data_IF_632010521970
#
_entry.id   IF_632010521970
#
_cell.length_a   1.000
_cell.length_b   1.000
_cell.length_c   1.000
_cell.angle_alpha   90.00
_cell.angle_beta   90.00
_cell.angle_gamma   90.00
#
_symmetry.space_group_name_H-M   'P 1'
#
loop_
_entity.id
_entity.type
_entity.pdbx_description
1 polymer ?
#
# COMPACT_ATOMS: atom_id res chain seq x y z
N UNK A 1 26.60 -10.79 4.27
CA UNK A 1 25.03 -10.60 4.62
C UNK A 1 24.36 -11.18 3.81
N UNK A 2 23.65 -12.05 3.82
CA UNK A 2 22.89 -12.51 2.24
C UNK A 2 21.78 -11.36 2.34
N UNK A 3 21.25 -10.42 2.99
CA UNK A 3 19.90 -9.64 3.17
C UNK A 3 20.81 -8.52 2.40
N UNK A 4 21.67 -8.05 2.20
CA UNK A 4 22.20 -6.90 1.59
C UNK A 4 23.41 -7.20 0.70
N UNK A 5 22.60 -7.26 -0.73
CA UNK A 5 23.94 -7.60 -1.54
C UNK A 5 24.45 -6.38 -2.34
N UNK A 6 23.85 -5.38 -1.93
CA UNK A 6 23.86 -4.13 -3.00
C UNK A 6 23.82 -3.93 -4.25
N UNK A 7 23.16 -4.60 -5.01
CA UNK A 7 22.96 -5.28 -6.59
C UNK A 7 22.63 -4.22 -7.33
N UNK A 8 22.14 -3.00 -6.72
CA UNK A 8 21.45 -2.08 -7.17
C UNK A 8 21.92 -0.67 -6.83
N UNK A 9 22.93 0.24 -7.82
CA UNK A 9 23.59 1.09 -7.10
C UNK A 9 22.41 2.21 -7.60
N UNK A 10 21.85 2.48 -6.62
CA UNK A 10 20.54 4.30 -6.66
C UNK A 10 21.43 5.55 -6.94
N UNK A 11 20.85 6.18 -8.09
CA UNK A 11 21.28 7.74 -8.04
C UNK A 11 20.00 8.40 -8.01
N UNK A 12 20.14 9.55 -7.47
CA UNK A 12 19.13 10.43 -7.44
C UNK A 12 18.84 11.87 -8.46
N UNK A 13 18.10 12.23 -8.90
CA UNK A 13 17.86 13.50 -10.07
C UNK A 13 18.79 14.08 -9.25
N UNK A 14 20.00 14.81 -9.65
CA UNK A 14 20.74 16.27 -9.77
C UNK A 14 21.79 15.74 -8.78
N UNK A 15 22.14 14.10 -8.71
CA UNK A 15 23.54 13.69 -8.36
C UNK A 15 24.34 14.00 -9.88
N UNK A 16 25.54 14.16 -8.65
CA UNK A 16 26.51 14.22 -9.90
C UNK A 16 27.19 12.46 -9.70
N UNK A 17 27.54 12.19 -11.72
CA UNK A 17 27.63 11.01 -11.66
C UNK A 17 29.17 10.88 -11.95
N UNK A 18 29.93 11.79 -12.75
CA UNK A 18 31.14 12.10 -13.12
C UNK A 18 31.43 13.64 -13.00
N UNK A 19 33.05 13.48 -13.32
CA UNK A 19 33.55 15.39 -12.83
C UNK A 19 35.11 14.78 -13.98
N UNK A 20 35.17 15.99 -14.42
CA UNK A 20 36.44 16.55 -15.43
C UNK A 20 37.27 16.87 -13.74
N UNK A 21 38.38 16.06 -13.74
CA UNK A 21 39.26 16.69 -13.21
C UNK A 21 39.89 18.31 -13.46
N UNK A 22 40.52 18.83 -11.94
CA UNK A 22 41.00 19.77 -12.05
C UNK A 22 42.41 19.67 -13.35
N UNK A 23 42.21 20.88 -13.85
CA UNK A 23 43.23 21.38 -14.74
C UNK A 23 43.08 21.14 -15.87
N UNK A 24 42.36 19.90 -16.38
CA UNK A 24 41.87 19.43 -17.66
C UNK A 24 40.93 21.07 -18.30
N UNK A 25 41.71 21.45 -19.69
CA UNK A 25 40.94 22.14 -20.35
C UNK A 25 39.48 21.95 -21.17
N UNK A 26 39.81 21.04 -21.55
CA UNK A 26 38.42 20.49 -22.52
C UNK A 26 37.34 20.23 -21.24
N UNK A 27 35.81 20.85 -21.47
CA UNK A 27 34.83 20.98 -20.80
C UNK A 27 33.34 20.97 -21.53
N UNK A 28 32.39 20.76 -20.94
CA UNK A 28 30.99 21.02 -21.63
C UNK A 28 30.60 19.63 -22.30
N UNK A 29 30.01 18.96 -22.58
CA UNK A 29 28.87 17.70 -23.18
C UNK A 29 29.92 17.05 -23.49
N UNK A 30 30.88 17.43 -24.62
CA UNK A 30 31.28 16.42 -25.49
C UNK A 30 32.12 15.45 -24.91
N UNK A 31 32.90 16.21 -23.82
CA UNK A 31 33.83 15.60 -22.96
C UNK A 31 33.65 14.52 -22.02
N UNK A 32 31.89 13.84 -22.39
CA UNK A 32 30.95 13.50 -21.21
C UNK A 32 30.91 11.75 -22.12
N UNK A 33 30.97 10.51 -21.79
CA UNK A 33 30.30 9.74 -22.18
C UNK A 33 28.60 9.50 -22.17
N UNK A 34 28.37 10.82 -22.91
CA UNK A 34 26.61 10.97 -22.08
C UNK A 34 25.51 10.02 -23.28
N UNK A 35 24.73 9.50 -22.19
CA UNK A 35 23.90 8.15 -22.81
C UNK A 35 22.55 9.13 -22.63
N UNK A 36 21.55 8.21 -22.00
CA UNK A 36 19.88 8.85 -21.80
C UNK A 36 20.10 9.18 -20.67
N UNK A 37 19.15 10.14 -19.57
CA UNK A 37 18.67 10.37 -18.82
C UNK A 37 19.64 11.21 -17.95
N UNK A 38 20.99 11.79 -18.27
CA UNK A 38 22.19 12.45 -17.85
C UNK A 38 22.05 13.61 -18.67
N UNK A 39 22.65 14.57 -17.61
CA UNK A 39 23.32 16.31 -18.34
C UNK A 39 23.84 17.07 -17.87
N UNK A 40 24.84 18.00 -18.61
CA UNK A 40 26.06 18.59 -18.22
C UNK A 40 25.27 20.15 -17.51
N UNK A 41 25.21 20.46 -16.73
CA UNK A 41 24.51 21.91 -16.27
C UNK A 41 25.37 23.15 -16.64
N UNK A 42 24.76 23.72 -17.58
CA UNK A 42 25.10 25.00 -17.88
C UNK A 42 26.18 26.13 -16.92
N UNK A 43 25.74 25.72 -15.59
CA UNK A 43 26.21 26.87 -14.69
C UNK A 43 27.57 26.09 -14.28
N UNK A 44 27.99 24.78 -14.46
CA UNK A 44 28.89 23.80 -13.92
C UNK A 44 29.05 22.84 -15.04
N UNK A 45 29.96 23.00 -16.33
CA UNK A 45 30.11 22.53 -17.25
C UNK A 45 31.05 21.21 -17.03
N UNK A 46 31.68 20.99 -15.72
CA UNK A 46 32.81 20.33 -15.21
C UNK A 46 32.27 19.01 -14.49
N UNK A 47 30.69 19.19 -15.05
CA UNK A 47 30.04 17.28 -14.36
C UNK A 47 28.86 17.30 -15.02
N UNK A 48 28.93 15.78 -14.73
CA UNK A 48 27.78 15.00 -15.68
C UNK A 48 26.93 15.02 -13.98
N UNK A 49 25.08 14.92 -14.77
CA UNK A 49 24.30 14.52 -13.74
C UNK A 49 23.87 13.89 -14.09
N UNK A 50 22.78 13.23 -13.21
CA UNK A 50 21.72 12.40 -13.39
C UNK A 50 20.45 13.27 -13.29
N UNK A 51 19.25 13.29 -14.74
CA UNK A 51 18.61 13.73 -15.03
C UNK A 51 17.12 13.63 -14.40
N UNK A 52 17.11 12.13 -14.00
CA UNK A 52 16.31 11.46 -12.92
C UNK A 52 16.79 10.69 -12.05
N UNK A 53 15.76 10.08 -11.14
CA UNK A 53 16.12 9.52 -10.29
C UNK A 53 16.19 7.75 -11.04
N UNK A 54 16.94 6.54 -10.26
CA UNK A 54 16.85 5.66 -11.50
C UNK A 54 18.24 4.66 -10.30
N UNK A 55 18.87 3.83 -11.33
CA UNK A 55 20.22 2.99 -11.33
C UNK A 55 21.04 3.82 -12.71
N UNK A 56 22.26 3.91 -12.18
CA UNK A 56 23.57 4.44 -13.35
C UNK A 56 24.00 3.27 -13.90
N UNK A 57 24.23 3.01 -15.22
CA UNK A 57 25.02 1.84 -16.08
C UNK A 57 25.34 2.22 -17.50
N UNK A 58 26.67 1.60 -17.63
CA UNK A 58 27.18 1.52 -19.02
C UNK A 58 26.64 0.66 -20.26
N UNK A 59 26.48 1.62 -21.07
CA UNK A 59 25.86 0.51 -22.31
C UNK A 59 26.56 1.32 -23.86
N UNK A 60 27.21 0.40 -24.96
CA UNK A 60 27.23 1.10 -26.15
C UNK A 60 28.75 2.61 -25.50
N UNK A 61 29.32 2.56 -24.67
CA UNK A 61 30.32 3.33 -24.34
C UNK A 61 29.82 4.51 -23.63
N UNK A 62 28.80 4.37 -22.93
CA UNK A 62 27.77 5.53 -22.73
C UNK A 62 27.14 5.65 -21.65
N UNK A 63 27.66 6.41 -20.65
CA UNK A 63 26.72 6.25 -19.38
C UNK A 63 25.22 6.90 -19.22
N UNK A 64 24.45 6.03 -18.69
CA UNK A 64 22.97 6.07 -18.51
C UNK A 64 22.38 6.39 -17.55
N UNK A 65 21.02 6.37 -17.07
CA UNK A 65 20.10 6.10 -15.90
C UNK A 65 19.38 5.88 -16.13
N UNK A 66 18.38 4.89 -16.03
CA UNK A 66 17.14 4.12 -16.14
C UNK A 66 16.34 4.02 -15.01
N UNK A 67 15.24 4.46 -15.08
CA UNK A 67 13.85 4.88 -13.79
C UNK A 67 13.56 3.69 -13.21
N UNK A 68 13.92 2.80 -14.61
CA UNK A 68 13.46 1.33 -14.17
C UNK A 68 14.45 0.24 -13.94
N UNK A 69 14.58 -0.74 -13.28
CA UNK A 69 15.36 -1.68 -12.77
C UNK A 69 14.58 -2.87 -12.91
N UNK A 70 15.08 -4.19 -13.62
CA UNK A 70 14.35 -5.19 -13.81
C UNK A 70 15.40 -6.28 -13.30
N UNK A 71 14.47 -7.43 -12.58
CA UNK A 71 15.07 -8.68 -11.68
C UNK A 71 14.31 -9.51 -12.42
N UNK A 72 15.35 -9.82 -13.28
CA UNK A 72 14.84 -11.33 -14.16
C UNK A 72 14.30 -12.52 -13.68
N UNK A 73 14.47 -12.38 -12.00
CA UNK A 73 14.18 -13.54 -11.28
C UNK A 73 13.63 -13.35 -10.38
N UNK A 74 13.63 -14.32 -8.93
CA UNK A 74 12.91 -13.99 -7.37
C UNK A 74 14.09 -13.10 -6.81
N UNK A 75 13.42 -12.34 -5.67
CA UNK A 75 14.15 -11.83 -4.77
C UNK A 75 13.92 -12.94 -3.84
N UNK A 76 15.01 -13.52 -3.33
CA UNK A 76 15.55 -14.50 -2.81
C UNK A 76 17.02 -14.25 -2.28
N UNK A 77 17.44 -15.39 -1.07
CA UNK A 77 19.39 -15.31 -1.14
C UNK A 77 19.96 -15.05 -2.67
N UNK A 78 19.92 -15.20 -3.41
CA UNK A 78 20.74 -14.48 -4.91
C UNK A 78 20.33 -13.52 -4.82
N UNK A 79 19.35 -12.82 -4.53
CA UNK A 79 19.09 -11.26 -4.83
C UNK A 79 19.17 -10.65 -3.42
N UNK A 80 18.94 -11.04 -2.16
CA UNK A 80 18.81 -10.28 -0.97
C UNK A 80 17.31 -9.19 -1.11
N UNK A 81 17.21 -8.29 -0.14
CA UNK A 81 16.79 -7.22 -0.27
C UNK A 81 16.95 -6.12 -1.21
N UNK A 82 15.80 -5.87 -1.63
CA UNK A 82 15.96 -4.64 -2.87
C UNK A 82 14.74 -3.36 -2.65
N UNK A 83 15.67 -2.28 -2.80
CA UNK A 83 15.36 -1.03 -2.38
C UNK A 83 15.59 -0.05 -3.31
N UNK A 84 14.91 0.51 -4.32
CA UNK A 84 15.30 1.00 -5.76
C UNK A 84 14.30 2.53 -5.97
N UNK A 85 14.70 3.88 -6.33
CA UNK A 85 14.35 4.88 -5.96
C UNK A 85 12.88 5.01 -7.32
N UNK A 86 13.13 4.11 -7.67
CA UNK A 86 12.39 4.13 -9.61
C UNK A 86 11.11 3.09 -9.51
N UNK A 87 10.44 2.80 -10.77
CA UNK A 87 10.23 1.09 -10.91
C UNK A 87 11.24 0.21 -10.75
N UNK A 88 10.32 -0.44 -10.16
CA UNK A 88 11.03 -1.75 -10.11
C UNK A 88 10.44 -2.94 -10.78
N UNK A 89 11.02 -3.93 -11.48
CA UNK A 89 10.22 -4.80 -12.37
C UNK A 89 10.81 -6.13 -11.97
N UNK A 90 9.65 -6.85 -11.26
CA UNK A 90 10.50 -8.48 -10.47
C UNK A 90 9.35 -9.34 -11.69
N UNK A 91 10.49 -10.24 -12.69
CA UNK A 91 9.60 -11.28 -13.35
C UNK A 91 9.36 -11.97 -12.62
N UNK A 92 9.71 -12.40 -11.02
CA UNK A 92 10.09 -13.65 -10.74
C UNK A 92 8.72 -13.62 -9.42
N UNK A 93 9.20 -13.93 -8.12
CA UNK A 93 8.80 -14.04 -6.97
C UNK A 93 9.27 -13.52 -5.90
N UNK A 94 8.56 -12.54 -5.40
CA UNK A 94 9.32 -12.04 -3.93
C UNK A 94 9.11 -13.03 -2.51
N UNK A 95 10.12 -13.68 -2.53
CA UNK A 95 10.04 -14.75 -1.51
C UNK A 95 9.69 -14.49 0.08
N UNK A 96 9.16 -15.02 0.54
CA UNK A 96 8.95 -14.37 2.18
C UNK A 96 10.38 -14.65 2.66
N UNK A 97 10.39 -13.89 3.54
CA UNK A 97 10.98 -13.59 4.26
C UNK A 97 12.51 -12.43 3.75
N UNK A 98 11.76 -12.22 2.65
CA UNK A 98 12.84 -10.83 1.89
C UNK A 98 11.73 -9.67 1.71
N UNK A 99 12.68 -8.65 1.84
CA UNK A 99 11.64 -7.09 1.80
C UNK A 99 12.03 -6.28 0.10
N UNK A 100 10.73 -6.20 -0.54
CA UNK A 100 11.09 -4.90 -1.59
C UNK A 100 10.13 -3.39 -1.74
N UNK A 101 11.70 -2.54 -1.25
CA UNK A 101 11.20 -0.68 -1.31
C UNK A 101 11.17 -0.44 -2.43
N UNK A 102 10.36 -0.17 -3.16
CA UNK A 102 9.99 0.99 -4.63
C UNK A 102 9.27 2.13 -4.70
N UNK A 103 9.47 2.87 -5.69
CA UNK A 103 8.14 4.41 -6.05
C UNK A 103 7.05 3.37 -6.50
N UNK A 104 7.58 2.81 -7.54
CA UNK A 104 6.69 1.91 -8.54
C UNK A 104 6.84 0.46 -8.62
N UNK A 105 5.96 -0.54 -8.48
CA UNK A 105 6.34 -2.08 -8.22
C UNK A 105 5.68 -2.92 -9.69
N UNK A 106 6.24 -3.64 -10.40
CA UNK A 106 5.14 -4.79 -11.49
C UNK A 106 6.03 -6.07 -10.52
N UNK A 107 4.99 -6.84 -10.25
CA UNK A 107 5.64 -8.04 -10.02
C UNK A 107 4.83 -9.39 -10.76
N UNK A 108 5.19 -9.68 -12.07
CA UNK A 108 4.79 -10.93 -12.37
C UNK A 108 4.62 -12.13 -12.24
N UNK A 109 5.18 -12.63 -11.01
CA UNK A 109 5.27 -13.63 -10.23
C UNK A 109 3.83 -12.63 -9.16
N UNK A 110 4.25 -14.38 -8.37
CA UNK A 110 3.50 -13.87 -6.93
C UNK A 110 4.57 -13.17 -5.55
N UNK A 111 4.01 -12.78 -4.45
CA UNK A 111 4.32 -11.68 -3.34
C UNK A 111 3.88 -12.60 -2.18
N UNK A 112 5.02 -12.87 -1.84
CA UNK A 112 5.65 -13.93 -0.52
C UNK A 112 6.12 -13.32 1.01
N UNK A 113 7.16 -11.99 0.41
CA UNK A 113 7.32 -11.45 1.17
C UNK A 113 7.42 -10.03 1.47
N UNK A 114 7.81 -9.07 2.45
CA UNK A 114 7.55 -7.87 2.34
C UNK A 114 7.67 -6.85 1.21
N UNK A 115 6.50 -5.93 1.13
CA UNK A 115 6.76 -5.15 -0.08
C UNK A 115 6.15 -3.79 0.39
N UNK A 116 7.09 -2.79 -0.14
CA UNK A 116 6.64 -0.98 0.42
C UNK A 116 5.99 -0.75 -1.29
N UNK A 117 5.40 0.54 -1.50
CA UNK A 117 5.76 1.32 -2.61
C UNK A 117 5.18 2.52 -2.26
N UNK A 118 5.82 3.39 -2.47
CA UNK A 118 5.10 4.95 -2.30
C UNK A 118 4.17 5.32 -3.40
N UNK A 119 4.23 4.65 -5.30
CA UNK A 119 3.17 4.71 -5.74
C UNK A 119 2.78 3.14 -5.81
N UNK A 120 2.32 3.32 -6.98
CA UNK A 120 1.13 2.40 -7.50
C UNK A 120 1.80 0.64 -7.35
N UNK A 121 1.27 -0.08 -7.33
CA UNK A 121 1.49 -1.51 -7.07
C UNK A 121 1.06 -2.66 -8.23
N UNK A 122 1.46 -3.07 -9.68
CA UNK A 122 0.68 -4.29 -10.04
C UNK A 122 1.25 -5.81 -9.88
N UNK A 123 0.51 -6.63 -9.37
CA UNK A 123 1.28 -8.18 -9.07
C UNK A 123 0.14 -8.65 -9.98
N UNK A 124 0.85 -9.33 -10.91
CA UNK A 124 -0.17 -10.25 -12.16
C UNK A 124 -0.04 -11.10 -11.54
N UNK A 125 0.25 -12.27 -10.37
CA UNK A 125 0.56 -12.90 -9.79
C UNK A 125 -0.54 -12.68 -8.52
N UNK A 126 -0.51 -13.61 -7.18
CA UNK A 126 -1.31 -13.40 -6.09
C UNK A 126 -0.31 -12.51 -4.94
N UNK A 127 -0.77 -12.19 -3.99
CA UNK A 127 0.11 -11.70 -2.90
C UNK A 127 -0.82 -12.95 -2.11
N UNK A 128 0.41 -13.66 -1.40
CA UNK A 128 0.34 -14.87 -0.83
C UNK A 128 0.97 -14.51 0.60
N UNK A 129 -0.08 -14.13 2.01
CA UNK A 129 0.66 -13.99 2.61
C UNK A 129 1.02 -14.96 3.84
N UNK A 130 2.07 -14.90 4.94
CA UNK A 130 1.75 -15.93 6.43
C UNK A 130 1.51 -14.78 7.44
N UNK A 131 1.58 -15.90 8.50
CA UNK A 131 1.91 -14.63 9.86
C UNK A 131 2.93 -13.38 9.94
N UNK A 132 3.76 -13.16 8.92
CA UNK A 132 4.62 -11.79 9.03
C UNK A 132 4.89 -10.96 7.42
N UNK A 133 4.12 -11.20 6.82
CA UNK A 133 4.07 -10.15 5.09
C UNK A 133 3.02 -9.60 4.98
N UNK A 134 3.66 -8.44 5.17
CA UNK A 134 2.93 -7.29 5.03
C UNK A 134 3.24 -6.24 3.61
N UNK A 135 1.66 -6.48 3.17
CA UNK A 135 2.18 -5.54 1.61
C UNK A 135 1.67 -3.81 1.96
N UNK A 136 2.41 -3.05 1.45
CA UNK A 136 1.72 -1.38 1.78
C UNK A 136 1.76 -0.51 0.33
N UNK A 137 0.92 -0.29 -0.27
CA UNK A 137 1.11 0.46 -1.67
C UNK A 137 0.42 1.75 -1.17
N UNK A 138 1.75 2.89 -1.16
CA UNK A 138 1.34 4.14 -1.36
C UNK A 138 0.35 4.79 -2.35
N UNK A 139 0.05 4.22 -3.55
CA UNK A 139 -0.91 4.46 -4.66
C UNK A 139 -1.98 3.58 -4.89
N UNK A 140 -2.43 3.05 -6.23
CA UNK A 140 -3.20 1.91 -6.16
C UNK A 140 -2.84 0.24 -6.66
N UNK A 141 -3.44 -0.73 -6.25
CA UNK A 141 -2.52 -1.51 -6.14
C UNK A 141 -4.08 -2.66 -6.67
N UNK A 142 -3.42 -3.44 -8.14
CA UNK A 142 -3.61 -4.57 -8.89
C UNK A 142 -3.31 -5.70 -8.69
N UNK A 143 -3.92 -6.93 -7.72
CA UNK A 143 -3.20 -8.37 -8.04
C UNK A 143 -4.56 -9.41 -8.72
N UNK A 144 -4.14 -10.09 -9.13
CA UNK A 144 -4.87 -11.62 -8.86
C UNK A 144 -5.60 -11.67 -7.91
N UNK A 145 -5.27 -12.02 -6.58
CA UNK A 145 -5.82 -12.46 -5.68
C UNK A 145 -4.48 -12.27 -4.31
N UNK A 146 -5.51 -12.23 -3.24
CA UNK A 146 -5.54 -12.15 -1.86
C UNK A 146 -5.39 -13.46 -1.08
N UNK A 147 -4.46 -14.11 -0.43
CA UNK A 147 -5.01 -14.81 -0.11
C UNK A 147 -3.83 -15.06 1.92
N UNK A 148 -4.55 -15.14 2.66
CA UNK A 148 -3.90 -14.94 3.89
C UNK A 148 -2.81 -13.60 4.69
N UNK A 149 -3.22 -12.86 3.55
CA UNK A 149 -2.22 -11.88 3.65
C UNK A 149 -2.95 -10.67 4.49
N UNK A 150 -2.10 -9.58 4.65
CA UNK A 150 -2.10 -8.61 5.41
C UNK A 150 -1.66 -7.34 4.49
N UNK A 151 -2.82 -6.44 3.99
CA UNK A 151 -2.67 -5.52 2.76
C UNK A 151 -3.23 -4.54 3.05
N UNK A 152 -2.18 -2.84 2.74
CA UNK A 152 -2.70 -1.68 3.49
C UNK A 152 -2.31 -0.74 2.34
N UNK A 153 -3.78 0.15 1.39
CA UNK A 153 -3.39 0.52 0.16
C UNK A 153 -4.19 1.86 0.10
N UNK A 154 -3.24 3.26 -0.19
CA UNK A 154 -3.68 4.20 0.00
C UNK A 154 -4.39 5.07 -1.31
N UNK A 155 -4.53 4.59 -2.31
CA UNK A 155 -5.39 4.60 -3.18
C UNK A 155 -6.29 3.32 -3.50
N UNK A 156 -6.67 2.94 -4.52
CA UNK A 156 -7.79 2.09 -5.23
C UNK A 156 -7.45 0.63 -4.96
N UNK A 157 -8.00 -0.31 -4.80
CA UNK A 157 -7.55 -1.75 -4.81
C UNK A 157 -8.61 -2.58 -5.73
N UNK A 158 -7.80 -3.21 -7.11
CA UNK A 158 -8.31 -4.13 -7.93
C UNK A 158 -7.91 -5.28 -7.96
N UNK A 159 -8.74 -6.59 -7.32
CA UNK A 159 -8.18 -7.93 -7.49
C UNK A 159 -8.95 -8.64 -8.49
N UNK A 160 -8.24 -9.22 -9.00
CA UNK A 160 -9.10 -10.28 -10.18
C UNK A 160 -9.91 -11.08 -9.76
N UNK A 161 -9.26 -12.35 -8.85
CA UNK A 161 -9.98 -13.20 -8.44
C UNK A 161 -10.42 -13.60 -7.44
N UNK A 162 -10.04 -13.03 -6.17
CA UNK A 162 -10.69 -13.37 -4.91
C UNK A 162 -9.71 -12.58 -4.03
N UNK A 163 -10.08 -12.78 -2.60
CA UNK A 163 -10.20 -11.65 -1.44
C UNK A 163 -10.08 -12.82 -0.61
N UNK A 164 -9.20 -13.94 0.15
CA UNK A 164 -9.31 -15.11 0.94
C UNK A 164 -8.36 -14.82 2.77
N UNK A 165 -9.08 -14.93 3.34
CA UNK A 165 -8.94 -14.92 4.72
C UNK A 165 -7.71 -13.89 5.24
N UNK A 166 -8.13 -12.79 4.85
CA UNK A 166 -7.15 -11.46 4.46
C UNK A 166 -7.38 -10.30 5.24
N UNK A 167 -7.03 -9.83 5.73
CA UNK A 167 -6.79 -8.16 6.11
C UNK A 167 -6.59 -6.88 5.36
N UNK A 168 -7.52 -6.66 5.26
CA UNK A 168 -7.16 -5.34 3.98
C UNK A 168 -7.79 -4.08 4.20
N UNK A 169 -7.26 -3.26 4.15
CA UNK A 169 -7.54 -1.81 4.57
C UNK A 169 -7.35 -0.91 3.12
N UNK A 170 -8.10 -0.51 2.81
CA UNK A 170 -8.29 0.30 1.95
C UNK A 170 -8.65 2.12 1.42
N UNK A 171 -7.74 3.17 1.75
CA UNK A 171 -8.76 4.24 1.44
C UNK A 171 -9.61 4.70 0.27
N UNK A 172 -9.70 4.43 -0.40
CA UNK A 172 -10.10 4.24 -1.61
C UNK A 172 -11.13 3.12 -2.11
N UNK A 173 -11.59 2.65 -3.51
CA UNK A 173 -12.48 2.06 -3.43
C UNK A 173 -12.20 0.19 -3.52
N UNK A 174 -12.76 -0.28 -3.38
CA UNK A 174 -11.94 -1.73 -3.17
C UNK A 174 -12.98 -2.30 -4.78
N UNK A 175 -12.51 -3.24 -5.73
CA UNK A 175 -13.56 -4.20 -6.66
C UNK A 175 -12.67 -5.59 -6.71
N UNK A 176 -13.57 -6.47 -6.86
CA UNK A 176 -13.65 -7.78 -7.26
C UNK A 176 -14.23 -8.37 -8.42
N UNK A 177 -13.84 -8.54 -9.55
CA UNK A 177 -14.38 -8.36 -10.58
C UNK A 177 -14.75 -9.43 -11.75
N UNK A 178 -13.25 -10.62 -11.70
CA UNK A 178 -12.96 -11.35 -12.47
C UNK A 178 -13.73 -12.59 -12.18
N UNK A 179 -13.11 -13.78 -12.59
CA UNK A 179 -13.63 -15.39 -12.29
C UNK A 179 -13.28 -16.36 -11.52
N UNK A 180 -13.50 -16.55 -9.78
CA UNK A 180 -14.55 -16.39 -9.48
C UNK A 180 -15.56 -14.82 -8.76
N UNK A 181 -14.67 -14.01 -8.20
CA UNK A 181 -14.61 -12.81 -8.20
C UNK A 181 -15.32 -12.77 -6.45
N UNK A 182 -14.59 -13.35 -5.94
CA UNK A 182 -15.08 -13.50 -4.47
C UNK A 182 -14.32 -12.76 -3.14
N UNK A 183 -15.03 -12.22 -2.51
CA UNK A 183 -14.08 -12.07 -0.86
C UNK A 183 -15.15 -12.82 0.16
N UNK A 184 -13.98 -13.60 0.91
CA UNK A 184 -14.60 -14.83 1.71
C UNK A 184 -13.37 -14.79 3.01
N UNK A 185 -13.53 -14.49 4.03
CA UNK A 185 -12.77 -14.42 5.42
C UNK A 185 -11.92 -13.51 5.32
N UNK A 186 -12.13 -13.53 6.71
CA UNK A 186 -11.20 -11.94 6.93
C UNK A 186 -12.20 -10.64 6.88
N UNK A 187 -11.13 -9.64 7.23
CA UNK A 187 -11.60 -8.20 7.09
C UNK A 187 -11.15 -7.93 5.71
N UNK A 188 -12.14 -6.69 5.17
CA UNK A 188 -12.14 -5.71 4.48
C UNK A 188 -12.61 -4.74 4.39
N UNK A 189 -11.58 -3.74 4.96
CA UNK A 189 -12.23 -1.94 5.31
C UNK A 189 -11.98 -0.98 3.89
N UNK A 190 -12.93 -0.68 3.78
CA UNK A 190 -12.59 0.39 2.23
C UNK A 190 -13.37 2.01 2.83
N UNK A 191 -12.54 2.67 2.56
CA UNK A 191 -13.01 3.85 2.97
C UNK A 191 -14.29 4.59 1.92
N UNK A 192 -14.39 4.06 0.90
CA UNK A 192 -15.17 4.81 -0.05
C UNK A 192 -16.52 3.57 -0.09
N UNK A 193 -15.91 2.03 -1.19
CA UNK A 193 -17.01 1.25 -1.22
C UNK A 193 -16.68 0.13 -1.42
N UNK A 194 -16.93 -1.15 -1.96
CA UNK A 194 -16.51 -2.66 -2.12
C UNK A 194 -18.14 -2.69 -3.52
N UNK A 195 -17.67 -3.22 -4.45
CA UNK A 195 -17.66 -3.96 -5.82
C UNK A 195 -16.68 -5.63 -5.43
N UNK A 196 -18.16 -6.49 -5.58
CA UNK A 196 -17.66 -7.61 -6.07
C UNK A 196 -18.90 -8.75 -6.47
N UNK A 197 -18.29 -9.55 -6.84
CA UNK A 197 -19.02 -10.79 -7.67
C UNK A 197 -20.01 -11.54 -6.40
N UNK A 198 -19.04 -11.42 -5.79
CA UNK A 198 -19.69 -12.79 -4.34
C UNK A 198 -18.97 -12.21 -3.10
N UNK A 199 -19.61 -12.57 -1.96
CA UNK A 199 -19.20 -11.87 -0.51
C UNK A 199 -19.90 -12.96 0.62
N UNK A 200 -18.70 -13.50 0.99
CA UNK A 200 -19.20 -14.32 1.89
C UNK A 200 -18.76 -15.65 1.22
N UNK A 201 -19.12 -16.99 2.64
CA UNK A 201 -18.84 -17.87 1.80
C UNK A 201 -20.21 -18.90 2.41
N UNK A 202 -20.47 -19.68 1.52
CA UNK A 202 -21.71 -20.47 1.90
C UNK A 202 -21.14 -21.39 3.05
N UNK A 203 -20.26 -21.87 3.73
CA UNK A 203 -19.91 -22.44 5.03
C UNK A 203 -19.74 -21.91 6.06
N UNK A 204 -20.41 -20.29 6.14
CA UNK A 204 -20.31 -19.87 7.09
C UNK A 204 -18.96 -19.00 7.64
N UNK A 205 -17.88 -18.92 6.85
CA UNK A 205 -16.66 -18.27 6.76
C UNK A 205 -16.60 -16.97 7.50
N UNK A 206 -16.62 -16.49 8.34
CA UNK A 206 -16.34 -15.01 8.94
C UNK A 206 -15.89 -13.98 7.82
N UNK A 207 -16.65 -12.76 7.34
CA UNK A 207 -16.50 -12.48 6.66
C UNK A 207 -16.95 -10.76 6.86
N UNK A 208 -15.90 -9.88 7.04
CA UNK A 208 -16.10 -8.73 7.74
C UNK A 208 -15.66 -7.61 6.42
N UNK A 209 -17.24 -6.78 6.14
CA UNK A 209 -17.13 -5.71 5.26
C UNK A 209 -17.38 -4.22 5.67
N UNK A 210 -16.45 -3.73 5.72
CA UNK A 210 -16.90 -2.19 6.10
C UNK A 210 -16.35 -1.10 5.56
N UNK A 211 -17.54 -0.26 5.38
CA UNK A 211 -17.52 0.73 4.05
C UNK A 211 -17.44 2.32 4.59
N UNK A 212 -17.05 2.94 4.26
CA UNK A 212 -17.54 4.72 3.60
C UNK A 212 -17.00 5.44 5.29
N UNK A 213 -15.82 4.67 5.38
CA UNK A 213 -15.22 5.37 6.78
C UNK A 213 -13.32 5.45 6.25
N UNK A 214 -12.77 5.77 6.48
CA UNK A 214 -10.97 5.76 6.31
C UNK A 214 -10.66 4.75 7.40
N UNK A 215 -9.91 3.92 6.76
CA UNK A 215 -9.47 2.73 7.83
C UNK A 215 -7.87 2.92 8.56
N UNK A 216 -7.47 4.06 7.94
CA UNK A 216 -6.22 4.59 8.73
C UNK A 216 -6.56 5.59 9.71
N UNK A 217 -7.33 6.71 9.36
CA UNK A 217 -7.22 7.47 10.40
C UNK A 217 -8.41 6.68 11.65
N UNK A 218 -9.33 6.17 10.90
CA UNK A 218 -9.82 5.21 12.21
C UNK A 218 -8.81 4.27 13.18
N UNK A 219 -8.15 3.76 12.46
CA UNK A 219 -7.05 2.77 12.80
C UNK A 219 -6.12 3.98 13.80
N UNK A 220 -5.76 5.42 13.41
CA UNK A 220 -5.18 6.41 14.20
C UNK A 220 -5.82 6.67 15.39
N UNK A 221 -7.43 7.11 15.27
CA UNK A 221 -8.10 7.19 16.33
C UNK A 221 -7.95 6.39 17.32
N UNK A 222 -8.26 5.08 17.18
CA UNK A 222 -8.20 4.13 18.15
C UNK A 222 -6.73 3.63 18.97
N UNK A 223 -5.98 3.55 18.02
CA UNK A 223 -4.77 3.93 18.41
C UNK A 223 -4.25 5.41 19.41
N UNK A 224 -5.05 6.59 19.16
CA UNK A 224 -5.09 7.69 20.50
C UNK A 224 -5.88 7.61 21.27
N UNK A 225 -7.17 7.30 21.07
CA UNK A 225 -8.14 6.87 21.98
C UNK A 225 -7.68 5.86 23.21
N UNK A 226 -6.94 5.01 22.88
CA UNK A 226 -6.26 3.53 24.00
C UNK A 226 -4.93 4.14 24.17
N UNK A 227 -4.51 5.17 23.58
CA UNK A 227 -2.92 5.50 24.73
C UNK A 227 -3.81 6.58 25.53
N UNK A 228 -4.81 7.40 25.56
CA UNK A 228 -5.60 8.71 25.98
C UNK A 228 -5.61 7.82 27.39
N UNK A 229 -6.73 6.58 27.41
CA UNK A 229 -7.20 5.72 28.31
C UNK A 229 -6.22 4.78 29.70
N UNK A 230 -4.91 4.62 28.92
CA UNK A 230 -3.75 4.37 29.67
C UNK A 230 -3.32 5.34 30.13
N UNK A 231 -3.25 6.60 30.26
CA UNK A 231 -2.62 8.04 30.48
C UNK A 231 -3.73 8.22 31.51
N UNK A 232 -4.89 8.18 31.38
CA UNK A 232 -5.95 8.58 32.19
C UNK A 232 -5.83 7.78 33.27
N UNK A 233 -5.67 5.86 33.27
CA UNK A 233 -5.18 5.63 34.41
C UNK A 233 -4.15 5.73 35.10
N UNK A 234 -2.88 5.85 34.90
CA UNK A 234 -1.84 6.41 35.16
C UNK A 234 -2.04 7.73 36.35
N UNK A 235 -2.67 9.21 35.46
CA UNK A 235 -3.23 9.54 36.67
C UNK A 235 -4.22 9.32 38.13
N UNK A 236 -5.03 8.91 37.50
CA UNK A 236 -6.06 8.14 38.65
C UNK A 236 -5.09 7.26 39.87
N UNK A 237 -4.19 6.64 39.04
CA UNK A 237 -3.37 5.83 39.93
C UNK A 237 -2.29 6.21 40.96
N UNK A 238 -2.07 7.70 40.34
CA UNK A 238 -1.09 8.81 41.96
C UNK A 238 0.78 8.82 41.24
N UNK A 239 0.90 7.52 40.66
CA UNK A 239 2.36 7.25 39.76
C UNK A 239 3.25 8.31 39.51
N UNK A 240 2.85 8.92 39.11
CA UNK A 240 3.94 10.52 38.04
C UNK A 240 3.48 11.85 38.68
N UNK A 241 4.29 12.60 38.09
CA UNK A 241 4.40 14.13 37.51
C UNK A 241 2.89 14.56 36.71
N UNK A 242 2.34 14.59 37.52
CA UNK A 242 0.82 15.13 37.21
C UNK A 242 0.74 16.27 36.36
N UNK A 243 1.42 16.98 36.01
CA UNK A 243 1.64 18.07 35.00
C UNK A 243 1.62 18.14 33.53
N UNK A 244 2.96 16.80 33.41
CA UNK A 244 3.35 16.69 32.51
C UNK A 244 2.13 15.47 31.93
N UNK A 245 1.84 14.78 32.35
CA UNK A 245 0.95 13.37 31.58
C UNK A 245 -0.46 14.36 31.88
N UNK A 246 -0.76 15.38 32.22
CA UNK A 246 -2.28 16.38 31.55
C UNK A 246 -2.06 16.87 30.15
N UNK A 247 -0.59 18.16 30.75
CA UNK A 247 -0.56 18.21 29.43
C UNK A 247 -0.49 17.01 27.82
N UNK A 248 -0.14 15.92 27.97
CA UNK A 248 0.26 14.97 27.35
C UNK A 248 -1.26 14.27 26.83
N UNK A 249 -2.04 14.40 27.89
CA UNK A 249 -3.76 14.20 27.71
C UNK A 249 -4.33 15.24 26.84
N UNK A 250 -4.24 16.55 27.13
CA UNK A 250 -4.79 17.53 26.78
C UNK A 250 -4.42 17.56 24.74
N UNK A 251 -2.91 17.50 24.75
CA UNK A 251 -3.09 17.15 23.52
C UNK A 251 -3.01 16.30 22.97
N UNK A 252 -2.99 14.55 23.09
CA UNK A 252 -4.09 14.09 22.73
C UNK A 252 -5.70 13.96 22.39
N UNK A 253 -6.31 14.75 23.28
CA UNK A 253 -7.94 15.38 23.07
C UNK A 253 -8.32 15.66 22.34
N UNK A 254 -7.35 16.84 21.93
CA UNK A 254 -6.91 18.09 20.51
C UNK A 254 -6.89 17.31 19.35
N UNK A 255 -6.11 16.27 19.35
CA UNK A 255 -5.90 15.57 17.92
C UNK A 255 -6.71 14.72 17.92
N UNK A 256 -7.23 14.10 18.90
CA UNK A 256 -8.60 12.85 18.69
C UNK A 256 -9.57 13.92 17.92
N UNK A 257 -10.15 15.19 18.65
CA UNK A 257 -11.12 15.96 18.36
C UNK A 257 -11.07 16.54 16.92
N UNK A 258 -9.64 16.51 16.14
CA UNK A 258 -9.27 16.85 14.94
C UNK A 258 -9.51 16.07 13.85
N UNK A 259 -9.18 14.62 14.02
CA UNK A 259 -9.12 13.72 13.68
C UNK A 259 -11.08 12.64 13.34
N UNK A 260 -11.49 13.19 14.38
CA UNK A 260 -12.85 12.89 14.90
C UNK A 260 -13.57 13.83 13.52
N UNK A 261 -13.29 15.01 13.56
CA UNK A 261 -14.07 16.30 12.62
C UNK A 261 -13.49 15.84 11.01
N UNK A 262 -12.16 15.66 10.62
CA UNK A 262 -11.99 15.05 9.58
C UNK A 262 -12.92 13.59 9.07
N UNK A 263 -13.19 12.88 9.90
CA UNK A 263 -13.79 11.64 9.39
C UNK A 263 -15.32 11.72 9.27
N UNK A 264 -15.77 13.04 10.07
CA UNK A 264 -17.02 13.38 9.60
C UNK A 264 -17.47 14.51 8.72
N UNK A 265 -16.41 14.88 8.05
CA UNK A 265 -16.66 15.61 7.30
C UNK A 265 -16.54 15.36 5.62
N UNK A 266 -15.74 13.92 5.68
CA UNK A 266 -15.62 12.98 4.39
C UNK A 266 -17.35 12.35 4.07
N UNK A 267 -18.41 12.77 2.97
CA UNK A 267 -19.46 12.33 2.71
C UNK A 267 -18.83 12.02 1.50
N UNK A 268 -18.95 10.59 1.38
CA UNK A 268 -18.71 9.31 0.50
C UNK A 268 -20.27 9.28 0.87
N UNK A 269 -20.40 8.77 -0.50
CA UNK A 269 -21.66 8.10 -0.69
C UNK A 269 -21.44 5.99 -0.96
N UNK A 270 -20.74 5.73 0.63
CA UNK A 270 -20.36 4.57 0.11
C UNK A 270 -21.22 3.33 0.10
N UNK A 271 -21.33 2.55 -0.33
CA UNK A 271 -21.75 1.15 -1.04
C UNK A 271 -21.21 0.03 -0.85
N UNK A 272 -22.05 -1.28 -0.66
CA UNK A 272 -21.73 -2.33 -0.83
C UNK A 272 -22.20 -2.82 -2.11
N UNK A 273 -21.34 -3.72 -3.08
CA UNK A 273 -22.37 -4.02 -4.56
C UNK A 273 -22.08 -4.86 -4.92
N UNK A 274 -22.76 -6.35 -4.75
CA UNK A 274 -22.71 -8.18 -5.17
C UNK A 274 -23.02 -8.20 -6.21
N UNK A 275 -22.69 -8.84 -7.41
CA UNK A 275 -23.67 -8.31 -8.35
C UNK A 275 -24.08 -9.91 -8.48
N UNK A 276 -23.38 -11.51 -8.25
CA UNK A 276 -24.25 -12.22 -7.77
C UNK A 276 -24.74 -12.91 -6.65
N UNK A 277 -24.44 -12.34 -5.96
CA UNK A 277 -24.83 -12.60 -4.16
C UNK A 277 -23.96 -12.34 -2.95
N UNK A 278 -24.16 -12.56 -1.60
CA UNK A 278 -24.06 -12.08 -0.83
C UNK A 278 -24.56 -13.63 0.27
N UNK A 279 -23.53 -14.26 0.81
CA UNK A 279 -24.04 -15.43 1.27
C UNK A 279 -24.25 -14.76 3.16
N UNK A 280 -24.74 -15.98 3.63
CA UNK A 280 -25.51 -15.64 5.21
C UNK A 280 -23.86 -15.47 6.25
N UNK A 281 -24.09 -14.79 7.37
CA UNK A 281 -23.39 -14.58 8.30
C UNK A 281 -22.06 -13.39 7.74
N UNK A 282 -22.51 -12.84 6.68
CA UNK A 282 -21.57 -11.73 6.27
C UNK A 282 -22.08 -10.94 7.15
N UNK A 283 -20.86 -10.19 7.72
CA UNK A 283 -21.10 -9.10 8.47
C UNK A 283 -21.15 -8.21 7.59
N UNK A 284 -21.70 -6.78 7.34
CA UNK A 284 -21.50 -5.45 6.50
C UNK A 284 -21.48 -4.08 7.47
N UNK A 285 -20.67 -3.35 7.24
CA UNK A 285 -20.65 -1.99 8.33
C UNK A 285 -20.50 -0.85 7.43
N UNK A 286 -21.93 0.17 7.32
CA UNK A 286 -21.39 1.80 6.73
C UNK A 286 -21.60 2.43 7.66
N UNK A 287 -20.36 3.06 7.37
CA UNK A 287 -20.47 4.58 8.32
C UNK A 287 -20.69 4.20 10.01
N UNK A 288 -20.05 2.92 10.22
CA UNK A 288 -20.21 2.70 11.13
C UNK A 288 -21.79 1.45 11.80
N UNK A 289 -22.69 1.62 11.13
CA UNK A 289 -24.06 1.32 11.02
C UNK A 289 -23.75 -0.37 10.59
N UNK A 290 -24.07 -1.60 11.54
CA UNK A 290 -23.88 -2.88 11.06
C UNK A 290 -24.66 -3.42 10.64
N UNK A 291 -24.91 -4.18 9.89
CA UNK A 291 -25.79 -5.06 8.85
C UNK A 291 -25.14 -6.86 9.12
N UNK A 292 -25.47 -7.29 9.61
CA UNK A 292 -25.34 -9.12 9.56
C UNK A 292 -26.39 -9.52 8.79
N UNK A 293 -25.88 -10.42 7.67
CA UNK A 293 -26.50 -10.96 6.99
C UNK A 293 -27.24 -12.27 7.47
N UNK A 294 -28.36 -12.73 7.21
CA UNK A 294 -28.86 -13.88 8.35
C UNK A 294 -29.24 -15.01 7.25
N UNK A 295 -29.70 -14.77 5.82
CA UNK A 295 -29.67 -15.75 5.26
C UNK A 295 -29.23 -15.31 3.17
N UNK A 296 -29.03 -16.79 2.78
CA UNK A 296 -28.70 -16.03 1.61
C UNK A 296 -29.09 -15.19 0.13
N UNK A 297 -28.64 -14.19 0.25
CA UNK A 297 -29.25 -13.06 -0.50
C UNK A 297 -28.43 -13.60 -2.27
N UNK A 298 -29.38 -14.09 -3.28
CA UNK A 298 -28.66 -14.47 -4.46
C UNK A 298 -28.87 -13.47 -5.86
N UNK A 299 -28.13 -12.94 -6.33
CA UNK A 299 -28.86 -12.28 -7.54
C UNK A 299 -28.03 -11.02 -7.01
N UNK A 300 -27.91 -9.72 -8.32
CA UNK A 300 -27.45 -8.55 -8.14
C UNK A 300 -28.15 -7.76 -6.22
N UNK A 301 -27.39 -7.61 -5.75
CA UNK A 301 -27.46 -6.63 -4.31
C UNK A 301 -26.84 -5.64 -4.28
N UNK A 302 -27.49 -4.36 -4.12
CA UNK A 302 -26.52 -3.27 -3.44
C UNK A 302 -27.29 -3.11 -1.90
N UNK A 303 -26.16 -2.74 -0.84
CA UNK A 303 -26.13 -2.19 0.49
C UNK A 303 -25.91 -0.93 0.39
N UNK A 304 -26.59 0.25 1.00
CA UNK A 304 -26.47 1.66 1.18
C UNK A 304 -27.04 1.58 2.60
N UNK A 305 -26.40 3.32 3.26
CA UNK A 305 -27.14 3.64 3.66
C UNK A 305 -28.30 4.72 3.44
N UNK A 306 -29.82 4.25 4.16
CA UNK A 306 -30.86 5.16 3.85
C UNK A 306 -31.78 5.56 5.29
N UNK A 307 -31.22 7.14 5.97
CA UNK A 307 -31.25 7.47 7.35
C UNK A 307 -30.15 6.71 8.07
N UNK A 308 -30.49 6.29 9.09
CA UNK A 308 -29.41 5.76 10.19
C UNK A 308 -29.63 4.18 10.11
N UNK A 309 -30.01 3.50 9.22
CA UNK A 309 -30.27 1.78 8.62
C UNK A 309 -29.58 1.35 7.26
N UNK A 310 -29.01 0.50 7.19
CA UNK A 310 -28.46 -0.51 5.95
C UNK A 310 -29.65 -0.58 5.44
N UNK A 311 -29.91 -0.66 4.15
CA UNK A 311 -31.05 -0.66 3.33
C UNK A 311 -30.21 -1.75 2.08
N UNK A 312 -31.03 -3.07 1.97
CA UNK A 312 -30.61 -3.84 0.84
C UNK A 312 -31.59 -4.23 -0.41
N UNK A 313 -31.03 -3.33 -1.70
CA UNK A 313 -31.67 -3.31 -2.62
C UNK A 313 -31.61 -4.38 -3.84
#
# INVERSE_FOLDING_TARGET
>A
DFYNLNLIENVVAGQVLARIPPGEEAVGPEVFPMGENVYVPEDNPRVLVAAVNGHAYWKDGLLHVSPEYVIEGNVDFSTGNVVFVGKLIVKGVIRAGFSVEAEELLVEGEVEGEVRTAGDMEVRGGIVGGDKGQVKCGGNLRAMYLLNARVEVEGDLSVEKSIRNSTVKVRGRAEVWGDPGVVLGGTLQAGQGLKAKIIGARWGIATEIEVGTDPFLKGELEELMAKRDRLRETVETGQTNGAEIQRELEELDEKIALLQAKMASEEVGAKVEATEGIYHGTKIVIKGITKVVTEDLMGHRTLQLQGDEVVIR
#
